data_IF_691604471747
#
_entry.id   IF_691604471747
#
_cell.length_a   1.000
_cell.length_b   1.000
_cell.length_c   1.000
_cell.angle_alpha   90.00
_cell.angle_beta   90.00
_cell.angle_gamma   90.00
#
_symmetry.space_group_name_H-M   'P 1'
#
loop_
_entity.id
_entity.type
_entity.pdbx_description
1 polymer ?
#
# COMPACT_ATOMS: atom_id res chain seq x y z
N UNK A 1 -0.10 -15.91 -7.26
CA UNK A 1 0.27 -14.51 -6.49
C UNK A 1 0.30 -15.19 -4.66
N UNK A 2 0.95 -14.35 -4.13
CA UNK A 2 0.82 -14.54 -2.47
C UNK A 2 -0.43 -13.91 -1.91
N UNK A 3 -1.26 -14.30 -0.76
CA UNK A 3 -2.22 -14.20 -0.50
C UNK A 3 -2.37 -13.42 0.70
N UNK A 4 -2.90 -12.03 0.83
CA UNK A 4 -2.13 -11.20 2.25
C UNK A 4 -2.32 -11.67 3.26
N UNK A 5 -3.02 -12.84 3.52
CA UNK A 5 -3.25 -13.79 4.85
C UNK A 5 -1.75 -14.46 5.15
N UNK A 6 -0.94 -15.23 4.14
CA UNK A 6 0.23 -15.66 3.87
C UNK A 6 -0.08 -17.30 3.73
N UNK A 7 -1.93 -17.51 3.72
CA UNK A 7 -2.39 -18.73 3.03
C UNK A 7 -1.63 -19.53 1.53
N UNK A 8 -0.86 -20.37 1.51
CA UNK A 8 -0.35 -20.65 0.39
C UNK A 8 -1.37 -21.73 -0.28
N UNK A 9 -2.20 -22.13 0.40
CA UNK A 9 -3.57 -22.65 -0.67
C UNK A 9 -4.52 -22.02 -1.10
N UNK A 10 -4.84 -20.90 -1.20
CA UNK A 10 -5.49 -19.90 -1.37
C UNK A 10 -5.30 -19.48 -3.23
N UNK A 11 -6.50 -19.99 -3.57
CA UNK A 11 -6.67 -20.11 -4.94
C UNK A 11 -6.98 -18.43 -5.23
N UNK A 12 -6.55 -17.58 -5.65
CA UNK A 12 -6.10 -16.42 -6.06
C UNK A 12 -6.78 -16.07 -7.37
N UNK A 13 -8.05 -15.15 -7.29
CA UNK A 13 -8.69 -14.73 -7.87
C UNK A 13 -8.50 -13.35 -8.72
N UNK A 14 -8.38 -12.56 -9.63
CA UNK A 14 -8.26 -11.44 -10.32
C UNK A 14 -9.64 -11.18 -11.06
N UNK A 15 -9.67 -9.85 -10.84
CA UNK A 15 -11.36 -9.16 -11.16
C UNK A 15 -11.37 -7.92 -11.77
N UNK A 16 -11.53 -7.75 -12.49
CA UNK A 16 -12.00 -6.51 -13.36
C UNK A 16 -13.32 -6.52 -13.78
N UNK A 17 -13.70 -5.26 -13.32
CA UNK A 17 -15.25 -5.09 -13.10
C UNK A 17 -15.02 -3.46 -13.80
N UNK A 18 -16.31 -3.11 -14.56
CA UNK A 18 -16.95 -1.79 -15.28
C UNK A 18 -18.26 -1.32 -13.91
N UNK A 19 -18.25 -0.47 -13.83
CA UNK A 19 -19.06 -0.07 -13.12
C UNK A 19 -19.75 1.54 -13.81
N UNK A 20 -21.37 1.75 -13.54
CA UNK A 20 -21.60 3.39 -14.00
C UNK A 20 -21.43 4.48 -13.09
N UNK A 21 -21.63 5.77 -13.10
CA UNK A 21 -21.11 6.55 -12.43
C UNK A 21 -22.42 6.19 -11.33
N UNK A 22 -23.41 5.69 -11.06
CA UNK A 22 -24.03 5.23 -10.49
C UNK A 22 -23.93 4.19 -9.41
N UNK A 23 -23.23 3.29 -9.58
CA UNK A 23 -22.28 1.66 -8.91
C UNK A 23 -22.89 0.57 -9.81
N UNK A 24 -23.61 0.85 -10.35
CA UNK A 24 -24.14 -0.14 -11.58
C UNK A 24 -23.44 -1.11 -12.20
N UNK A 25 -23.10 -2.53 -11.64
CA UNK A 25 -22.00 -3.52 -12.55
C UNK A 25 -22.62 -3.41 -14.19
N UNK A 26 -21.61 -3.09 -15.37
CA UNK A 26 -22.06 -3.37 -16.51
C UNK A 26 -21.01 -4.67 -16.73
N UNK A 27 -20.03 -5.11 -16.77
CA UNK A 27 -18.97 -5.74 -16.90
C UNK A 27 -18.56 -6.18 -15.71
N UNK A 28 -18.05 -7.61 -16.52
CA UNK A 28 -17.34 -7.88 -14.92
C UNK A 28 -16.15 -9.18 -16.02
N UNK A 29 -14.92 -9.57 -15.52
CA UNK A 29 -13.99 -10.64 -16.02
C UNK A 29 -13.32 -11.00 -15.02
N UNK A 30 -12.91 -12.47 -15.22
CA UNK A 30 -12.23 -13.06 -13.65
C UNK A 30 -10.82 -13.53 -14.46
N UNK A 31 -9.61 -13.58 -13.61
CA UNK A 31 -8.43 -13.96 -14.49
C UNK A 31 -7.56 -14.47 -13.07
N UNK A 32 -6.26 -15.19 -13.23
CA UNK A 32 -5.67 -16.39 -12.65
C UNK A 32 -4.76 -15.48 -12.05
N UNK A 33 -5.13 -15.37 -10.75
CA UNK A 33 -4.27 -14.55 -9.69
C UNK A 33 -2.62 -14.69 -8.86
N UNK A 34 -2.13 -15.64 -10.42
CA UNK A 34 -0.90 -16.28 -10.64
C UNK A 34 0.14 -15.74 -11.78
N UNK A 35 -0.69 -15.22 -12.62
CA UNK A 35 0.10 -15.05 -13.34
C UNK A 35 0.51 -13.01 -13.60
N UNK A 36 1.27 -12.51 -14.35
CA UNK A 36 2.38 -11.34 -13.95
C UNK A 36 0.89 -10.16 -14.25
N UNK A 37 0.68 -9.20 -13.05
CA UNK A 37 0.13 -8.28 -13.25
C UNK A 37 0.33 -7.30 -14.38
N UNK A 38 1.21 -7.19 -14.46
CA UNK A 38 1.13 -5.88 -15.62
C UNK A 38 0.98 -6.51 -17.23
N UNK A 39 1.69 -7.30 -17.56
CA UNK A 39 0.91 -8.00 -18.58
C UNK A 39 -0.33 -8.21 -18.86
N UNK A 40 -0.84 -8.86 -18.16
CA UNK A 40 -1.86 -9.38 -17.60
C UNK A 40 -3.67 -7.60 -17.56
N UNK A 41 -3.04 -6.77 -16.66
CA UNK A 41 -3.40 -5.13 -16.79
C UNK A 41 -3.35 -4.70 -18.21
N UNK A 42 -2.69 -5.09 -19.52
CA UNK A 42 -2.73 -4.38 -20.54
C UNK A 42 -3.86 -5.14 -21.57
N UNK A 43 -4.03 -6.85 -21.29
CA UNK A 43 -4.82 -7.64 -21.68
C UNK A 43 -6.13 -7.60 -21.35
N UNK A 44 -6.15 -7.28 -19.85
CA UNK A 44 -7.49 -6.52 -19.55
C UNK A 44 -8.35 -5.44 -19.82
N UNK A 45 -7.22 -4.17 -19.50
CA UNK A 45 -7.68 -3.32 -20.34
C UNK A 45 -8.12 -3.32 -21.74
N UNK A 46 -7.24 -3.23 -22.32
CA UNK A 46 -7.58 -3.66 -24.03
C UNK A 46 -9.23 -4.30 -24.25
N UNK A 47 -9.32 -5.92 -23.49
CA UNK A 47 -10.43 -6.34 -24.10
C UNK A 47 -11.37 -5.62 -23.26
N UNK A 48 -11.09 -5.17 -21.99
CA UNK A 48 -12.72 -4.57 -21.42
C UNK A 48 -12.80 -2.93 -22.16
N UNK A 49 -12.02 -2.38 -23.20
CA UNK A 49 -12.55 -0.83 -23.76
C UNK A 49 -13.54 -1.41 -24.45
N UNK A 50 -12.75 -2.67 -25.79
CA UNK A 50 -13.66 -2.90 -26.58
C UNK A 50 -14.95 -3.72 -26.42
N UNK A 51 -15.08 -4.25 -25.33
CA UNK A 51 -16.02 -4.84 -24.77
C UNK A 51 -17.32 -3.40 -24.78
N UNK A 52 -16.84 -2.80 -23.83
CA UNK A 52 -17.69 -1.43 -23.67
C UNK A 52 -17.60 -0.85 -24.99
N UNK A 53 -16.93 -0.53 -25.78
CA UNK A 53 -17.51 0.00 -27.18
C UNK A 53 -18.15 -0.13 -27.65
N UNK A 54 -18.33 -2.18 -27.90
CA UNK A 54 -19.41 -2.42 -28.22
C UNK A 54 -20.80 -2.35 -27.59
N UNK A 55 -20.86 -2.11 -26.47
CA UNK A 55 -22.47 -1.57 -25.62
C UNK A 55 -22.99 0.16 -25.81
N UNK A 56 -21.53 0.44 -26.68
CA UNK A 56 -21.73 1.85 -27.01
C UNK A 56 -21.19 2.92 -26.17
N UNK A 57 -20.10 2.30 -25.20
CA UNK A 57 -19.78 3.32 -24.46
C UNK A 57 -18.31 3.99 -25.16
N UNK A 58 -18.36 5.71 -25.15
CA UNK A 58 -17.02 6.02 -25.21
C UNK A 58 -15.60 6.19 -24.66
N UNK A 59 -14.47 6.08 -25.33
CA UNK A 59 -13.57 5.62 -24.30
C UNK A 59 -13.09 6.90 -23.70
N UNK A 60 -12.71 8.03 -24.27
CA UNK A 60 -13.07 9.35 -23.48
C UNK A 60 -13.74 9.26 -22.02
N UNK A 61 -14.76 8.98 -21.86
CA UNK A 61 -15.63 8.79 -20.90
C UNK A 61 -15.43 7.85 -19.48
N UNK A 62 -14.66 6.77 -20.32
CA UNK A 62 -14.30 5.73 -19.53
C UNK A 62 -12.89 6.18 -18.56
N UNK A 63 -12.79 5.69 -16.75
CA UNK A 63 -11.66 5.55 -16.12
C UNK A 63 -11.72 4.38 -15.60
N UNK A 64 -10.65 4.03 -15.60
CA UNK A 64 -9.96 2.69 -15.07
C UNK A 64 -9.30 3.14 -13.42
N UNK A 65 -9.77 2.36 -12.86
CA UNK A 65 -9.19 2.72 -11.15
C UNK A 65 -8.22 1.92 -10.77
N UNK A 66 -7.33 1.72 -10.54
CA UNK A 66 -6.24 0.45 -9.91
C UNK A 66 -5.28 1.09 -9.11
N UNK A 67 -4.73 -0.36 -7.78
CA UNK A 67 -3.67 0.04 -7.22
C UNK A 67 -2.73 0.37 -7.29
N UNK A 68 -1.15 1.06 -6.72
CA UNK A 68 -0.08 1.49 -7.13
C UNK A 68 0.54 0.15 -7.23
N UNK A 69 0.19 -1.02 -6.77
CA UNK A 69 0.80 -1.96 -7.24
C UNK A 69 1.16 -2.61 -8.64
N UNK A 70 0.21 -2.14 -9.32
CA UNK A 70 -0.18 -2.35 -10.82
C UNK A 70 0.63 -1.16 -11.87
N UNK A 71 0.66 0.23 -10.77
CA UNK A 71 1.30 1.31 -11.69
C UNK A 71 2.69 1.21 -12.04
N UNK A 72 2.65 0.75 -13.59
CA UNK A 72 4.07 0.93 -14.41
C UNK A 72 3.66 1.94 -15.73
N UNK A 73 5.08 1.93 -16.37
CA UNK A 73 4.78 2.79 -17.40
C UNK A 73 4.45 2.03 -18.78
N UNK A 74 4.58 0.42 -18.60
CA UNK A 74 3.89 -0.12 -19.77
C UNK A 74 2.64 -0.24 -19.49
N UNK A 75 1.86 -0.10 -18.49
CA UNK A 75 0.24 -0.33 -17.78
C UNK A 75 -0.21 1.48 -18.52
N UNK A 76 0.84 2.20 -17.97
CA UNK A 76 -0.04 3.39 -18.48
C UNK A 76 0.07 3.59 -19.51
N UNK A 77 1.09 3.64 -20.61
CA UNK A 77 0.82 3.33 -21.93
C UNK A 77 -0.20 2.67 -23.14
N UNK A 78 -0.65 1.53 -22.08
CA UNK A 78 -1.71 0.40 -22.28
C UNK A 78 -2.87 1.75 -22.05
N UNK A 79 -3.34 1.81 -20.98
CA UNK A 79 -4.63 3.36 -20.95
C UNK A 79 -4.41 3.95 -21.48
N UNK A 80 -3.27 4.61 -22.30
CA UNK A 80 -2.80 5.74 -23.06
C UNK A 80 -3.41 5.36 -24.46
N UNK A 81 -3.29 4.01 -24.33
CA UNK A 81 -3.39 3.50 -26.35
C UNK A 81 -4.29 3.35 -26.67
N UNK A 82 -5.79 2.86 -25.24
CA UNK A 82 -6.50 2.98 -25.55
C UNK A 82 -8.04 4.12 -25.49
N UNK A 83 -7.27 5.51 -25.14
CA UNK A 83 -8.07 6.65 -24.67
C UNK A 83 -8.46 6.81 -24.14
N UNK A 84 -8.31 5.74 -22.51
CA UNK A 84 -9.44 5.99 -21.72
C UNK A 84 -8.31 6.61 -20.62
N UNK A 85 -9.15 7.41 -19.63
CA UNK A 85 -8.49 8.15 -18.38
C UNK A 85 -8.45 6.95 -17.68
N UNK A 86 -7.40 7.36 -16.39
CA UNK A 86 -7.17 6.49 -15.63
C UNK A 86 -7.12 7.60 -13.51
N UNK A 87 -7.46 6.55 -12.91
CA UNK A 87 -7.09 7.00 -11.40
C UNK A 87 -6.36 5.98 -10.54
N UNK A 88 -5.36 6.43 -10.16
CA UNK A 88 -4.87 4.98 -9.27
C UNK A 88 -4.13 5.92 -7.83
N UNK A 89 -3.79 5.00 -7.15
CA UNK A 89 -2.76 5.51 -5.86
C UNK A 89 -1.54 5.46 -6.28
N UNK A 90 -0.63 6.34 -5.51
CA UNK A 90 1.15 6.72 -5.75
C UNK A 90 1.83 5.58 -4.17
N UNK A 91 2.74 5.07 -4.46
CA UNK A 91 3.40 4.88 -3.68
C UNK A 91 4.04 6.07 -3.27
N UNK A 92 4.08 5.69 -1.24
CA UNK A 92 4.99 7.27 -0.37
C UNK A 92 6.00 7.42 -0.80
N UNK A 93 7.20 6.34 -1.52
CA UNK A 93 8.56 7.04 -1.45
C UNK A 93 8.49 7.94 -2.56
N UNK A 94 7.27 8.08 -3.92
CA UNK A 94 7.03 8.73 -5.30
C UNK A 94 6.38 10.22 -4.70
N UNK A 95 5.96 10.39 -3.58
CA UNK A 95 5.35 11.93 -3.16
C UNK A 95 5.52 12.16 -1.83
N UNK A 96 6.90 12.08 -1.37
CA UNK A 96 6.67 11.95 0.10
C UNK A 96 6.75 13.99 0.56
N UNK A 97 7.26 14.77 -0.76
CA UNK A 97 6.80 15.75 -0.25
C UNK A 97 5.59 16.53 -0.07
N UNK A 98 4.75 15.52 -0.93
CA UNK A 98 3.55 16.04 -0.60
C UNK A 98 3.16 15.28 0.58
N UNK A 99 3.35 14.28 1.29
CA UNK A 99 2.80 13.35 2.13
C UNK A 99 3.90 14.28 3.43
N UNK A 100 4.55 15.59 3.51
CA UNK A 100 5.10 15.91 4.49
C UNK A 100 4.54 17.27 4.71
N UNK A 101 2.91 17.58 3.96
CA UNK A 101 2.41 18.89 3.72
C UNK A 101 1.77 18.54 5.44
N UNK A 102 1.89 19.70 6.22
CA UNK A 102 0.57 19.63 7.22
C UNK A 102 -0.81 19.81 7.16
N UNK A 103 -1.21 18.91 8.01
CA UNK A 103 -2.61 18.64 7.96
C UNK A 103 -3.78 20.24 7.96
N UNK A 104 -3.12 21.30 8.05
CA UNK A 104 -3.56 22.96 8.19
C UNK A 104 -3.65 23.00 6.52
N UNK A 105 -3.21 22.91 5.55
CA UNK A 105 -3.38 22.51 4.18
C UNK A 105 -4.28 21.65 3.98
N UNK A 106 -4.96 21.57 4.12
CA UNK A 106 -6.18 19.87 3.76
C UNK A 106 -7.30 20.77 4.18
N UNK A 107 -7.96 20.94 2.97
CA UNK A 107 -9.58 20.91 3.20
C UNK A 107 -10.71 20.34 3.04
N UNK A 108 -11.66 20.44 3.90
CA UNK A 108 -12.62 19.52 3.77
C UNK A 108 -13.33 18.98 2.13
N UNK A 109 -13.28 18.18 1.77
CA UNK A 109 -13.68 17.71 0.71
C UNK A 109 -15.09 17.01 0.62
N UNK A 110 -15.71 15.93 1.95
CA UNK A 110 -16.21 15.57 1.75
C UNK A 110 -16.91 14.41 3.18
N UNK A 111 -18.09 14.43 3.61
CA UNK A 111 -18.76 13.65 4.57
C UNK A 111 -18.88 12.14 4.28
N UNK A 112 -18.82 11.25 4.79
CA UNK A 112 -18.99 9.92 4.71
C UNK A 112 -20.51 9.43 5.60
N UNK A 113 -20.83 8.59 4.90
CA UNK A 113 -22.29 8.16 5.94
C UNK A 113 -21.77 8.00 6.76
N UNK A 114 -20.76 7.50 7.79
CA UNK A 114 -19.95 7.04 8.71
C UNK A 114 -19.92 8.09 9.33
N UNK A 115 -20.19 9.15 9.14
CA UNK A 115 -19.82 10.63 9.60
C UNK A 115 -18.67 11.46 9.22
N UNK A 116 -17.52 10.95 8.78
CA UNK A 116 -15.81 10.67 8.68
C UNK A 116 -16.10 11.98 7.96
N UNK A 117 -15.55 13.17 8.25
CA UNK A 117 -14.75 14.14 7.20
C UNK A 117 -13.37 13.35 6.86
N UNK A 118 -13.45 13.79 5.15
CA UNK A 118 -12.68 13.32 4.32
C UNK A 118 -11.97 14.98 4.01
N UNK A 119 -10.47 14.88 4.48
CA UNK A 119 -9.80 16.37 3.99
C UNK A 119 -8.76 15.74 3.01
N UNK A 120 -8.30 16.94 1.68
CA UNK A 120 -7.58 16.74 0.87
C UNK A 120 -7.35 18.03 0.44
N UNK A 121 -5.81 17.70 -0.18
CA UNK A 121 -4.74 18.71 -0.80
C UNK A 121 -4.28 18.23 -1.58
N UNK A 122 -5.06 19.29 -3.21
CA UNK A 122 -4.29 18.87 -4.36
C UNK A 122 -3.02 19.27 -5.06
N UNK A 123 -2.64 18.57 -6.04
CA UNK A 123 -1.40 19.40 -6.43
C UNK A 123 -1.20 18.79 -8.30
N UNK A 124 -0.69 19.80 -8.62
CA UNK A 124 -0.19 19.36 -9.98
C UNK A 124 1.07 18.09 -9.86
N UNK A 125 1.29 17.35 -10.48
CA UNK A 125 2.73 16.52 -10.67
C UNK A 125 2.50 16.08 -12.08
N UNK A 126 3.99 15.71 -12.48
CA UNK A 126 4.10 14.64 -13.28
C UNK A 126 4.98 13.38 -12.58
N UNK A 127 4.25 12.14 -13.36
CA UNK A 127 4.67 10.84 -12.40
C UNK A 127 5.00 10.04 -13.53
N UNK A 128 5.29 9.13 -13.77
CA UNK A 128 5.95 7.90 -14.96
C UNK A 128 5.60 8.76 -16.41
N UNK A 129 6.16 9.85 -16.18
CA UNK A 129 6.10 10.76 -17.72
C UNK A 129 4.64 11.65 -18.47
N UNK A 130 3.56 11.06 -17.03
CA UNK A 130 2.07 11.71 -17.49
C UNK A 130 2.02 12.89 -16.50
N UNK A 131 1.93 14.04 -17.37
CA UNK A 131 1.13 15.31 -16.65
C UNK A 131 -0.17 14.72 -16.14
N UNK A 132 -0.30 14.96 -15.02
CA UNK A 132 -1.82 15.40 -14.21
C UNK A 132 -2.06 15.75 -12.90
N UNK A 133 -2.91 15.37 -12.47
CA UNK A 133 -3.30 16.02 -10.57
C UNK A 133 -2.78 14.65 -9.59
N UNK A 134 -2.68 15.31 -8.74
CA UNK A 134 -2.17 14.52 -7.49
C UNK A 134 -3.41 14.85 -6.09
N UNK A 135 -4.29 14.21 -5.65
CA UNK A 135 -4.89 14.50 -4.65
C UNK A 135 -4.91 13.76 -3.37
N UNK A 136 -3.84 14.36 -2.62
CA UNK A 136 -3.60 13.41 -0.89
C UNK A 136 -4.69 13.77 -0.60
N UNK A 137 -5.89 12.51 0.25
CA UNK A 137 -7.10 12.29 0.96
C UNK A 137 -6.02 11.58 2.21
N UNK A 138 -6.74 12.61 2.93
CA UNK A 138 -6.29 12.02 5.05
C UNK A 138 -7.96 11.48 5.57
N UNK A 139 -7.51 10.56 6.22
CA UNK A 139 -9.11 9.98 6.71
C UNK A 139 -8.37 9.88 8.53
N UNK A 140 -8.72 10.47 9.35
CA UNK A 140 -8.50 10.17 10.90
C UNK A 140 -8.72 9.02 11.24
N UNK A 141 -10.12 8.25 11.05
CA UNK A 141 -9.87 6.86 11.72
C UNK A 141 -8.85 5.73 10.66
N UNK A 142 -8.67 5.97 9.45
CA UNK A 142 -7.44 5.14 8.77
C UNK A 142 -6.32 5.60 9.91
N UNK A 143 -6.46 6.69 9.94
CA UNK A 143 -4.53 7.36 10.89
C UNK A 143 -5.11 6.72 12.48
N UNK A 144 -6.29 6.66 12.94
CA UNK A 144 -6.06 5.98 14.67
C UNK A 144 -6.14 4.26 14.48
N UNK A 145 -6.19 4.11 13.70
CA UNK A 145 -6.12 2.37 12.73
C UNK A 145 -4.67 1.97 12.78
N UNK A 146 -4.14 2.17 12.03
CA UNK A 146 -2.54 2.51 11.38
C UNK A 146 -1.62 2.87 12.65
N UNK A 147 -2.24 4.12 13.50
CA UNK A 147 -1.27 3.91 14.64
C UNK A 147 -1.33 2.70 15.95
N UNK A 148 -2.75 2.26 15.83
CA UNK A 148 -2.61 1.91 16.59
C UNK A 148 -1.92 0.06 16.59
N UNK A 149 -2.28 -0.45 15.17
CA UNK A 149 -1.50 -1.64 14.38
C UNK A 149 -0.24 -1.44 14.62
N UNK A 150 0.47 -0.62 14.37
CA UNK A 150 1.88 0.29 14.10
C UNK A 150 2.26 -0.20 15.49
N UNK A 151 1.95 0.45 16.56
CA UNK A 151 2.15 0.37 18.00
C UNK A 151 2.50 -1.07 18.73
N UNK A 152 1.09 -2.11 18.20
CA UNK A 152 0.95 -3.18 18.85
C UNK A 152 2.45 -4.10 18.07
N UNK A 153 2.94 -3.51 16.81
CA UNK A 153 3.91 -4.33 15.99
C UNK A 153 5.52 -3.73 16.55
N UNK A 154 5.18 -2.82 17.11
CA UNK A 154 6.26 -1.92 17.81
C UNK A 154 6.44 -3.04 19.06
N UNK A 155 5.55 -2.97 19.93
CA UNK A 155 5.66 -3.74 21.48
C UNK A 155 6.06 -5.43 20.51
N UNK A 156 5.46 -5.68 19.89
CA UNK A 156 5.52 -7.44 19.53
C UNK A 156 7.15 -7.54 19.09
N UNK A 157 7.61 -6.70 18.25
CA UNK A 157 9.09 -6.59 17.74
C UNK A 157 10.33 -6.34 18.76
N UNK A 158 9.81 -5.53 19.48
CA UNK A 158 10.49 -4.94 20.49
C UNK A 158 10.99 -6.03 21.59
N UNK A 159 9.66 -6.73 21.88
CA UNK A 159 8.82 -7.65 23.37
C UNK A 159 9.84 -9.18 22.77
N UNK A 160 9.50 -9.43 21.15
CA UNK A 160 10.46 -10.56 20.39
C UNK A 160 12.26 -10.20 20.78
N UNK A 161 12.78 -8.90 21.07
CA UNK A 161 14.43 -8.98 20.15
C UNK A 161 14.80 -9.07 21.92
N UNK A 162 13.80 -8.80 23.16
CA UNK A 162 14.49 -8.77 24.59
C UNK A 162 13.98 -10.35 24.98
N UNK A 163 12.72 -11.00 24.91
CA UNK A 163 12.52 -12.66 24.96
C UNK A 163 13.45 -13.11 24.29
N UNK A 164 14.05 -12.79 23.16
CA UNK A 164 15.68 -13.52 22.52
C UNK A 164 16.60 -13.29 23.38
N UNK A 165 16.90 -12.15 23.60
CA UNK A 165 18.08 -11.76 24.43
C UNK A 165 18.22 -12.33 25.93
N UNK A 166 17.04 -12.38 26.60
CA UNK A 166 17.01 -13.03 28.04
C UNK A 166 16.79 -15.08 27.57
N UNK A 167 17.26 -15.20 26.70
CA UNK A 167 17.17 -16.51 26.23
C UNK A 167 18.45 -16.96 26.57
N UNK A 168 19.23 -16.17 25.31
CA UNK A 168 20.41 -15.96 25.00
C UNK A 168 21.01 -15.78 26.14
N UNK A 169 20.97 -15.17 27.14
CA UNK A 169 22.00 -14.82 28.35
C UNK A 169 21.80 -15.80 29.60
N UNK A 170 21.36 -16.98 29.38
CA UNK A 170 20.62 -18.34 29.90
C UNK A 170 21.89 -18.96 29.98
N UNK A 171 22.30 -20.19 30.91
CA UNK A 171 23.11 -21.37 30.64
C UNK A 171 22.19 -22.19 29.73
N UNK A 172 22.31 -23.23 28.61
CA UNK A 172 21.87 -23.33 27.67
C UNK A 172 22.39 -25.05 27.97
N UNK A 173 21.13 -26.20 28.14
CA UNK A 173 21.58 -27.01 27.85
C UNK A 173 21.39 -27.89 26.26
N UNK A 174 22.62 -28.21 25.89
CA UNK A 174 21.92 -28.53 24.71
C UNK A 174 22.73 -27.43 23.12
N UNK A 175 22.65 -27.97 22.36
CA UNK A 175 23.27 -26.88 20.69
C UNK A 175 22.56 -25.43 20.96
N UNK A 176 23.64 -24.94 20.67
CA UNK A 176 22.83 -23.46 20.98
C UNK A 176 22.38 -22.73 19.68
N UNK A 177 21.14 -22.20 19.71
CA UNK A 177 20.84 -21.02 18.39
C UNK A 177 22.09 -20.57 17.53
N UNK A 178 21.40 -20.50 16.57
CA UNK A 178 22.69 -19.68 15.86
C UNK A 178 22.43 -18.66 15.33
N UNK A 179 22.89 -18.15 14.60
CA UNK A 179 22.58 -16.29 14.63
C UNK A 179 21.64 -16.85 13.53
N UNK A 180 21.94 -17.31 12.60
CA UNK A 180 21.32 -17.55 11.71
C UNK A 180 19.02 -17.54 12.30
N UNK A 181 19.40 -19.17 12.83
CA UNK A 181 18.03 -18.83 13.78
C UNK A 181 17.26 -17.87 14.33
N UNK A 182 18.58 -17.12 14.95
CA UNK A 182 17.54 -15.72 16.17
C UNK A 182 17.48 -15.00 14.74
N UNK A 183 18.12 -14.63 13.77
CA UNK A 183 17.78 -13.79 12.66
C UNK A 183 16.41 -13.90 12.16
N UNK A 184 16.23 -14.77 11.85
CA UNK A 184 14.82 -15.54 11.27
C UNK A 184 13.71 -15.58 12.39
N UNK A 185 14.02 -15.68 13.28
CA UNK A 185 12.77 -15.78 14.43
C UNK A 185 12.34 -14.01 14.53
N UNK A 186 13.74 -12.81 14.58
CA UNK A 186 13.25 -11.72 14.94
C UNK A 186 12.41 -11.20 13.15
N UNK A 187 12.85 -11.54 12.54
CA UNK A 187 12.38 -11.32 11.10
C UNK A 187 10.94 -11.80 10.87
N UNK A 188 10.58 -12.93 11.11
CA UNK A 188 9.18 -13.46 11.04
C UNK A 188 8.40 -11.95 12.16
N UNK A 189 8.61 -12.06 13.28
CA UNK A 189 8.07 -10.71 14.30
C UNK A 189 8.32 -9.14 13.52
N UNK A 190 8.54 -9.20 11.93
CA UNK A 190 8.33 -8.20 11.96
C UNK A 190 7.53 -7.83 10.27
N UNK A 191 6.81 -6.99 10.35
CA UNK A 191 5.41 -6.81 9.61
C UNK A 191 6.16 -6.41 8.30
N UNK A 192 6.25 -6.81 6.98
CA UNK A 192 7.06 -6.39 5.32
C UNK A 192 6.70 -5.10 5.28
N UNK A 193 5.77 -4.64 6.53
CA UNK A 193 5.61 -2.52 5.50
C UNK A 193 6.15 -2.29 6.20
N UNK A 194 6.66 -2.10 7.27
CA UNK A 194 7.16 -1.81 8.21
C UNK A 194 8.87 -2.08 8.79
N UNK A 195 9.56 -2.81 7.88
CA UNK A 195 10.97 -3.27 8.41
C UNK A 195 11.75 -2.21 7.89
N UNK A 196 11.67 -0.95 7.16
CA UNK A 196 12.16 0.02 7.39
C UNK A 196 12.82 0.79 8.28
N UNK A 197 11.58 0.23 9.54
CA UNK A 197 11.64 1.39 10.61
C UNK A 197 12.04 0.46 12.02
N UNK A 198 12.22 -0.80 11.81
CA UNK A 198 13.07 -1.73 12.59
C UNK A 198 14.09 -2.23 12.28
N UNK A 199 14.66 -1.77 13.79
CA UNK A 199 16.20 -2.44 13.11
C UNK A 199 16.95 -3.35 14.57
N UNK A 200 17.88 -4.12 14.13
CA UNK A 200 18.23 -4.86 14.94
C UNK A 200 19.76 -5.58 14.88
N UNK A 201 20.37 -6.13 15.93
CA UNK A 201 21.61 -6.02 15.63
C UNK A 201 22.10 -7.76 16.32
N UNK A 202 22.25 -8.53 15.53
CA UNK A 202 22.73 -9.82 16.46
C UNK A 202 23.87 -10.13 16.48
N UNK A 203 24.86 -9.76 17.23
CA UNK A 203 26.41 -9.69 17.77
C UNK A 203 26.60 -11.21 17.92
N UNK A 204 27.67 -12.10 17.40
CA UNK A 204 28.65 -12.62 18.43
C UNK A 204 29.31 -11.81 18.68
N UNK A 205 30.12 -11.71 20.14
CA UNK A 205 31.02 -11.32 20.83
C UNK A 205 32.03 -12.41 20.99
N UNK A 206 32.76 -12.29 19.92
CA UNK A 206 33.70 -13.45 19.72
C UNK A 206 35.16 -12.88 20.49
N UNK A 207 34.97 -11.69 21.30
CA UNK A 207 36.03 -11.11 22.08
C UNK A 207 35.86 -10.97 23.76
N UNK A 208 34.57 -11.84 24.01
CA UNK A 208 34.38 -12.17 25.22
C UNK A 208 34.64 -13.55 25.94
N UNK A 209 35.33 -13.87 27.14
CA UNK A 209 35.24 -14.90 27.43
C UNK A 209 33.98 -15.18 28.87
N UNK A 210 33.20 -15.68 28.60
CA UNK A 210 32.62 -16.62 27.59
C UNK A 210 31.80 -15.65 26.81
N UNK A 211 31.71 -16.12 25.21
CA UNK A 211 31.17 -15.58 24.35
C UNK A 211 29.91 -15.70 24.30
N UNK A 212 29.43 -14.42 25.01
CA UNK A 212 27.83 -13.94 24.78
C UNK A 212 27.54 -13.38 23.34
N UNK A 213 26.41 -14.11 23.21
CA UNK A 213 25.29 -13.57 21.74
C UNK A 213 24.25 -12.36 22.15
N UNK A 214 24.71 -11.26 21.77
CA UNK A 214 23.81 -10.47 22.08
C UNK A 214 23.15 -10.13 20.98
N UNK A 215 21.49 -9.48 21.86
CA UNK A 215 20.53 -9.45 20.81
C UNK A 215 19.88 -7.99 20.68
N UNK A 216 20.14 -6.75 20.05
CA UNK A 216 19.75 -5.60 20.22
C UNK A 216 18.68 -4.79 19.03
N UNK A 217 17.42 -4.66 19.51
CA UNK A 217 16.57 -4.10 19.00
C UNK A 217 15.94 -2.40 19.15
N UNK A 218 16.24 -1.73 18.13
CA UNK A 218 15.21 -0.36 18.08
C UNK A 218 14.60 -0.30 17.20
N UNK A 219 14.13 0.89 17.58
CA UNK A 219 13.30 1.88 16.31
C UNK A 219 14.15 2.67 15.74
N UNK A 220 14.47 3.12 14.59
CA UNK A 220 14.80 4.17 13.60
C UNK A 220 13.90 5.65 13.97
N UNK A 221 14.05 6.00 15.22
CA UNK A 221 13.38 7.60 15.30
C UNK A 221 12.95 8.27 14.14
N UNK A 222 13.69 8.35 12.91
CA UNK A 222 13.14 9.23 11.72
C UNK A 222 12.79 8.76 11.01
N UNK A 223 12.72 7.14 10.50
CA UNK A 223 11.88 6.57 9.65
C UNK A 223 10.74 6.82 10.21
N UNK A 224 10.57 6.21 11.87
CA UNK A 224 9.25 5.94 12.53
C UNK A 224 8.32 7.33 12.23
N UNK A 225 9.17 8.41 12.84
CA UNK A 225 8.50 9.99 12.27
C UNK A 225 7.98 9.73 10.98
N UNK A 226 8.42 9.75 9.67
CA UNK A 226 7.65 9.85 8.76
C UNK A 226 6.83 9.02 7.96
N UNK A 227 6.86 7.28 8.98
CA UNK A 227 6.00 6.71 8.41
C UNK A 227 4.75 7.06 9.02
N UNK A 228 4.76 7.29 10.49
CA UNK A 228 3.37 8.15 10.88
C UNK A 228 3.20 9.28 10.50
N UNK A 229 3.94 10.41 9.68
CA UNK A 229 3.29 11.57 9.09
C UNK A 229 2.15 11.20 7.90
N UNK A 230 2.70 9.97 7.25
CA UNK A 230 1.73 9.52 6.14
C UNK A 230 0.60 8.44 6.76
N UNK A 231 0.40 8.16 8.10
CA UNK A 231 -1.19 7.78 8.42
C UNK A 231 -2.24 8.17 8.22
N UNK A 232 -2.79 7.77 7.77
CA UNK A 232 -4.66 8.17 6.82
C UNK A 232 -4.07 8.85 5.99
N UNK A 233 -3.36 8.84 5.48
CA UNK A 233 -3.10 10.04 3.77
C UNK A 233 -3.00 8.70 2.87
N UNK A 234 -3.87 8.99 1.69
CA UNK A 234 -4.05 8.05 0.47
C UNK A 234 -3.19 9.21 -0.45
N UNK A 235 -3.11 8.76 -1.38
CA UNK A 235 -2.07 9.97 -2.61
C UNK A 235 -2.88 9.20 -3.80
N UNK A 236 -3.84 9.94 -4.24
CA UNK A 236 -4.65 9.60 -5.85
C UNK A 236 -3.70 10.22 -6.75
N UNK A 237 -3.83 9.44 -7.79
CA UNK A 237 -3.14 10.19 -9.23
C UNK A 237 -4.07 10.00 -10.24
N UNK A 238 -4.36 11.03 -11.41
CA UNK A 238 -5.26 10.99 -12.26
C UNK A 238 -4.67 11.92 -13.30
N UNK A 239 -5.01 11.63 -14.46
CA UNK A 239 -5.12 12.54 -15.42
C UNK A 239 -6.28 13.35 -15.63
N UNK A 240 -7.71 12.76 -15.33
CA UNK A 240 -8.36 13.78 -14.90
C UNK A 240 -8.74 14.89 -14.28
N UNK A 241 -7.88 15.95 -14.98
CA UNK A 241 -7.84 17.10 -14.18
C UNK A 241 -8.27 18.14 -14.10
N UNK A 242 -9.70 17.98 -15.07
CA UNK A 242 -11.47 18.83 -14.88
C UNK A 242 -11.82 17.92 -13.59
N UNK A 243 -11.76 17.24 -12.74
CA UNK A 243 -12.65 16.27 -11.96
C UNK A 243 -12.21 16.88 -10.27
N UNK A 244 -12.99 17.40 -9.51
CA UNK A 244 -13.25 17.66 -8.42
C UNK A 244 -12.31 16.75 -7.26
N UNK A 245 -11.77 17.57 -6.73
CA UNK A 245 -11.06 16.66 -5.56
C UNK A 245 -11.94 15.98 -4.77
N UNK A 246 -13.34 16.01 -4.25
CA UNK A 246 -14.05 14.78 -4.26
C UNK A 246 -14.33 14.15 -5.10
N UNK A 247 -14.33 14.50 -6.43
CA UNK A 247 -15.19 13.38 -7.47
C UNK A 247 -13.54 12.42 -7.57
N UNK A 248 -12.60 12.72 -7.31
CA UNK A 248 -11.26 11.93 -7.50
C UNK A 248 -10.93 11.00 -6.07
N UNK A 249 -11.08 11.32 -5.47
CA UNK A 249 -10.95 10.90 -3.85
C UNK A 249 -12.42 9.66 -4.03
N UNK A 250 -13.21 9.76 -3.68
CA UNK A 250 -14.91 9.43 -4.18
C UNK A 250 -14.93 7.95 -4.53
N UNK A 251 -14.29 8.39 -6.50
CA UNK A 251 -14.10 6.85 -7.33
C UNK A 251 -12.99 6.76 -6.86
N UNK A 252 -11.95 6.65 -6.04
CA UNK A 252 -10.83 5.92 -5.65
C UNK A 252 -11.49 4.94 -4.70
N UNK A 253 -11.95 5.46 -3.59
CA UNK A 253 -12.30 4.17 -2.14
C UNK A 253 -13.57 3.81 -2.50
N UNK A 254 -14.67 4.06 -3.78
CA UNK A 254 -15.89 3.57 -4.02
C UNK A 254 -15.17 2.31 -4.68
N UNK A 255 -13.77 2.08 -4.82
CA UNK A 255 -13.19 0.86 -5.42
C UNK A 255 -13.47 -0.58 -4.42
N UNK A 256 -12.68 -0.15 -2.83
CA UNK A 256 -12.58 -0.73 -2.12
C UNK A 256 -14.16 -1.71 -1.66
N UNK A 257 -15.23 -0.77 -1.88
CA UNK A 257 -16.69 -0.91 -1.80
C UNK A 257 -16.78 -2.15 -2.65
N UNK A 258 -16.19 -2.00 -4.01
CA UNK A 258 -16.67 -2.47 -5.00
C UNK A 258 -15.76 -4.48 -5.29
N UNK A 259 -14.64 -4.69 -4.50
CA UNK A 259 -13.75 -5.70 -4.34
C UNK A 259 -14.11 -6.51 -2.73
N UNK A 260 -15.36 -6.06 -2.05
CA UNK A 260 -14.97 -6.58 -0.56
C UNK A 260 -16.47 -7.38 -1.44
#
# INVERSE_FOLDING_TARGET
GHAKDGNLQAKLVGLATAVTSEHLPVYHRVYPGNENDAKLFQEVVGTMVEQLRKFGAVAEELTFVFDKGVNSEDGLAAIHAEQVHFLSSLKRNQVRDLLAKPRTAYRSLYTTEQQETIRGFRSKRRVLGVDGVVVVAFNESARKRQARDYERAKERFLSTCQSVAAKMSKPHRGRRSTVQSVTERIEDSLPPKWRGVFKYRVGATLDQDPPRFTVTGWVDPKHEAELKEGFGKTVVFTDRVEWTDEQIVRTYYARSGMEE
#
